data_IF_833745220914
#
_entry.id   IF_833745220914
#
_cell.length_a   1.000
_cell.length_b   1.000
_cell.length_c   1.000
_cell.angle_alpha   90.00
_cell.angle_beta   90.00
_cell.angle_gamma   90.00
#
_symmetry.space_group_name_H-M   'P 1'
#
loop_
_entity.id
_entity.type
_entity.pdbx_description
1 polymer ?
#
# COMPACT_ATOMS: atom_id res chain seq x y z
N UNK A 1 -39.89 50.63 31.86
CA UNK A 1 -39.84 49.89 30.92
C UNK A 1 -40.09 48.39 31.82
N UNK A 2 -40.92 47.87 31.42
CA UNK A 2 -41.24 46.32 31.87
C UNK A 2 -40.27 45.17 31.28
N UNK A 3 -39.77 44.58 31.87
CA UNK A 3 -38.83 43.61 31.37
C UNK A 3 -39.20 42.14 31.38
N UNK A 4 -39.77 41.70 30.28
CA UNK A 4 -40.42 40.54 29.99
C UNK A 4 -39.59 39.36 30.71
N UNK A 5 -39.63 39.06 31.55
CA UNK A 5 -39.14 37.49 31.67
C UNK A 5 -39.54 36.55 30.86
N UNK A 6 -38.38 36.17 30.10
CA UNK A 6 -38.50 34.75 29.36
C UNK A 6 -39.06 33.87 30.06
N UNK A 7 -39.68 33.06 29.52
CA UNK A 7 -40.24 31.82 30.31
C UNK A 7 -39.19 30.80 30.23
N UNK A 8 -39.02 29.70 30.95
CA UNK A 8 -37.81 28.96 31.54
C UNK A 8 -37.81 27.40 30.17
N UNK A 9 -38.67 27.73 29.63
CA UNK A 9 -38.67 26.93 28.24
C UNK A 9 -38.18 27.45 27.08
N UNK A 10 -38.63 28.73 26.96
CA UNK A 10 -37.86 29.66 26.24
C UNK A 10 -36.33 29.94 26.04
N UNK A 11 -36.03 29.87 27.47
CA UNK A 11 -34.16 29.85 27.59
C UNK A 11 -33.75 28.29 27.51
N UNK A 12 -34.42 27.12 27.97
CA UNK A 12 -34.14 26.03 27.55
C UNK A 12 -34.17 25.87 26.17
N UNK A 13 -34.78 26.44 24.93
CA UNK A 13 -34.89 26.01 23.62
C UNK A 13 -34.17 27.14 23.23
N UNK A 14 -33.89 28.19 23.50
CA UNK A 14 -32.64 28.63 23.19
C UNK A 14 -31.12 28.54 23.63
N UNK A 15 -31.21 27.88 24.79
CA UNK A 15 -29.96 27.37 25.21
C UNK A 15 -29.84 26.18 24.78
N UNK A 16 -30.65 25.14 24.18
CA UNK A 16 -30.39 23.77 23.38
C UNK A 16 -30.21 24.77 21.98
N UNK A 17 -30.68 25.39 21.06
CA UNK A 17 -30.47 26.17 19.86
C UNK A 17 -28.86 26.95 20.01
N UNK A 18 -28.60 27.42 21.05
CA UNK A 18 -26.83 27.67 21.17
C UNK A 18 -25.96 26.59 21.47
N UNK A 19 -26.49 25.65 21.87
CA UNK A 19 -25.79 24.08 22.11
C UNK A 19 -25.73 23.29 20.76
N UNK A 20 -26.69 23.51 20.24
CA UNK A 20 -26.66 22.86 19.05
C UNK A 20 -25.67 23.56 17.23
N UNK A 21 -26.03 24.96 17.88
CA UNK A 21 -24.76 25.91 17.01
C UNK A 21 -23.45 26.13 17.44
N UNK A 22 -23.18 25.26 18.91
CA UNK A 22 -21.61 25.81 19.20
C UNK A 22 -21.26 24.20 19.44
N UNK A 23 -21.85 23.01 19.00
CA UNK A 23 -21.39 21.96 18.55
C UNK A 23 -21.16 21.80 16.85
N UNK A 24 -20.63 22.26 16.55
CA UNK A 24 -19.81 22.84 15.21
C UNK A 24 -20.12 21.66 14.35
N UNK A 25 -20.75 22.33 13.09
CA UNK A 25 -21.46 21.61 11.68
C UNK A 25 -20.24 20.47 11.56
N UNK A 26 -19.61 19.33 12.05
CA UNK A 26 -19.08 18.12 10.99
C UNK A 26 -20.03 17.92 10.40
N UNK A 27 -19.44 18.46 9.16
CA UNK A 27 -20.14 17.84 7.92
C UNK A 27 -20.20 16.21 7.95
N UNK A 28 -21.26 15.81 8.15
CA UNK A 28 -21.15 14.82 7.89
C UNK A 28 -22.96 14.83 6.31
N UNK A 29 -21.93 13.71 5.83
CA UNK A 29 -21.80 13.02 4.24
C UNK A 29 -23.31 13.00 4.01
N UNK A 30 -23.58 12.47 5.06
CA UNK A 30 -25.52 12.04 4.57
C UNK A 30 -26.12 11.88 6.62
N UNK A 31 -27.53 12.08 6.74
CA UNK A 31 -27.98 11.20 7.75
C UNK A 31 -28.37 9.87 7.13
N UNK A 32 -27.57 8.94 8.15
CA UNK A 32 -27.93 7.34 8.27
C UNK A 32 -29.22 6.99 7.86
N UNK A 33 -29.60 6.16 7.19
CA UNK A 33 -31.40 5.54 6.54
C UNK A 33 -32.00 4.58 7.69
N UNK A 34 -31.36 4.64 9.02
CA UNK A 34 -32.19 4.57 10.36
C UNK A 34 -32.58 3.22 10.83
N UNK A 35 -31.33 2.31 10.89
CA UNK A 35 -31.92 0.83 11.42
C UNK A 35 -30.12 1.09 12.11
N UNK A 36 -30.49 1.63 13.84
CA UNK A 36 -29.55 1.47 15.13
C UNK A 36 -28.68 0.21 14.71
N UNK A 37 -27.26 0.02 14.86
CA UNK A 37 -26.53 -1.13 15.33
C UNK A 37 -27.54 -1.93 16.29
N UNK A 38 -27.54 -3.32 16.41
CA UNK A 38 -27.65 -4.03 17.63
C UNK A 38 -26.78 -4.75 17.97
N UNK A 39 -24.71 -4.57 17.21
CA UNK A 39 -23.99 -5.09 17.69
C UNK A 39 -23.18 -4.06 19.21
N UNK A 40 -23.55 -3.84 19.67
CA UNK A 40 -23.19 -3.18 21.11
C UNK A 40 -21.74 -3.42 22.01
N UNK A 41 -21.05 -2.78 22.52
CA UNK A 41 -20.07 -3.35 23.21
C UNK A 41 -20.50 -4.24 24.44
N UNK A 42 -21.64 -3.38 25.15
CA UNK A 42 -21.88 -3.47 26.73
C UNK A 42 -23.81 -3.35 26.79
N UNK A 43 -24.01 -3.91 27.74
CA UNK A 43 -25.81 -3.80 27.41
C UNK A 43 -26.41 -5.05 27.09
N UNK A 44 -27.84 -5.39 27.07
CA UNK A 44 -28.58 -6.22 26.86
C UNK A 44 -28.54 -6.54 25.43
N UNK A 45 -27.70 -7.89 24.70
CA UNK A 45 -27.27 -7.91 23.59
C UNK A 45 -25.89 -7.51 23.07
N UNK A 46 -25.14 -7.35 23.96
CA UNK A 46 -23.77 -6.60 23.81
C UNK A 46 -22.63 -7.84 23.44
N UNK A 47 -21.71 -7.40 22.59
CA UNK A 47 -20.87 -8.46 22.36
C UNK A 47 -20.00 -9.07 23.55
N UNK A 48 -19.57 -7.98 24.69
CA UNK A 48 -19.01 -8.47 25.91
C UNK A 48 -20.08 -8.12 27.48
N UNK A 49 -21.36 -8.15 26.62
CA UNK A 49 -22.46 -8.10 27.70
C UNK A 49 -22.81 -9.31 28.97
N UNK A 50 -21.96 -9.94 28.82
CA UNK A 50 -21.72 -11.40 29.82
C UNK A 50 -21.51 -11.00 30.84
N UNK A 51 -22.17 -11.69 32.13
CA UNK A 51 -21.77 -11.37 33.37
C UNK A 51 -20.83 -12.61 34.01
N UNK A 52 -19.72 -12.26 34.19
CA UNK A 52 -18.36 -12.96 34.83
C UNK A 52 -17.29 -13.30 33.76
N UNK A 53 -17.36 -12.01 32.99
CA UNK A 53 -16.41 -11.81 31.82
C UNK A 53 -15.25 -10.90 32.71
N UNK A 54 -13.73 -11.82 32.18
CA UNK A 54 -12.45 -11.44 33.28
C UNK A 54 -12.42 -9.94 32.07
N UNK A 55 -11.48 -8.93 32.74
CA UNK A 55 -11.19 -7.57 32.67
C UNK A 55 -10.53 -7.51 30.86
N UNK A 56 -9.70 -8.86 31.02
CA UNK A 56 -8.31 -8.68 29.98
C UNK A 56 -9.32 -9.22 28.47
N UNK A 57 -9.00 -8.49 27.39
CA UNK A 57 -9.52 -8.85 26.25
C UNK A 57 -9.02 -9.32 25.18
N UNK A 58 -8.44 -10.33 24.53
CA UNK A 58 -7.21 -10.68 23.52
C UNK A 58 -8.03 -10.64 21.75
N UNK A 59 -7.81 -10.12 21.32
CA UNK A 59 -8.57 -10.11 19.67
C UNK A 59 -7.62 -10.94 19.09
N UNK A 60 -7.94 -11.31 18.10
CA UNK A 60 -7.45 -12.30 16.90
C UNK A 60 -7.18 -11.68 15.73
N UNK A 61 -7.11 -10.59 15.99
CA UNK A 61 -7.17 -9.73 14.56
C UNK A 61 -5.69 -10.27 13.94
N UNK A 62 -4.90 -10.47 13.28
CA UNK A 62 -3.73 -10.45 12.55
C UNK A 62 -3.54 -9.31 11.91
N UNK A 63 -2.78 -8.39 12.86
CA UNK A 63 -2.32 -6.49 12.02
C UNK A 63 -2.02 -7.70 10.26
N UNK A 64 -2.09 -6.48 9.69
CA UNK A 64 -1.21 -6.46 8.00
C UNK A 64 0.01 -5.96 7.92
N UNK A 65 1.02 -6.40 7.94
CA UNK A 65 2.32 -5.72 7.56
C UNK A 65 2.44 -5.42 5.80
N UNK A 66 3.48 -4.30 5.59
CA UNK A 66 3.74 -3.53 4.47
C UNK A 66 4.00 -2.80 3.87
N UNK A 67 4.10 -2.50 2.85
CA UNK A 67 5.18 -1.42 1.58
C UNK A 67 4.60 -0.13 2.12
N UNK A 68 3.58 0.04 2.40
CA UNK A 68 2.27 1.46 2.42
C UNK A 68 3.43 1.86 3.54
N UNK A 69 3.63 1.69 4.92
CA UNK A 69 4.07 2.60 5.80
C UNK A 69 5.19 2.76 5.84
N UNK A 70 5.70 2.16 4.70
CA UNK A 70 7.34 2.80 4.18
C UNK A 70 7.56 3.90 3.13
N UNK A 71 6.12 4.40 2.45
CA UNK A 71 6.27 4.54 1.59
C UNK A 71 5.75 6.27 1.74
N UNK A 72 6.31 7.65 1.57
CA UNK A 72 6.12 9.23 1.99
C UNK A 72 4.87 9.15 1.49
N UNK A 73 4.40 9.96 2.17
CA UNK A 73 2.93 10.55 1.78
C UNK A 73 3.14 12.17 1.22
N UNK A 74 2.51 12.13 0.22
CA UNK A 74 2.47 14.39 -0.37
C UNK A 74 1.53 14.60 -0.99
N UNK A 75 1.06 15.62 -0.23
CA UNK A 75 -0.39 16.29 -0.54
C UNK A 75 0.25 17.17 -2.28
N UNK A 76 -1.11 16.89 -2.74
CA UNK A 76 -1.24 18.42 -4.10
C UNK A 76 -2.53 18.66 -3.97
N UNK A 77 -2.83 20.07 -4.96
CA UNK A 77 -3.68 20.55 -4.93
C UNK A 77 -4.13 20.06 -6.63
N UNK A 78 -3.29 19.66 -7.47
CA UNK A 78 -3.53 19.07 -8.95
C UNK A 78 -4.40 17.71 -8.61
N UNK A 79 -6.04 17.82 -9.64
CA UNK A 79 -6.82 16.92 -10.01
C UNK A 79 -6.12 15.86 -10.76
N UNK A 80 -5.43 15.45 -11.67
CA UNK A 80 -4.76 14.91 -12.59
C UNK A 80 -3.22 15.20 -12.57
N UNK A 81 -2.88 14.37 -11.94
CA UNK A 81 -1.25 14.59 -12.18
C UNK A 81 -0.62 14.06 -13.54
N UNK A 82 -0.26 15.01 -14.45
CA UNK A 82 1.02 14.15 -15.06
C UNK A 82 2.00 14.69 -15.22
N UNK A 83 2.65 13.52 -15.48
CA UNK A 83 4.21 13.45 -15.44
C UNK A 83 4.62 12.88 -16.87
N UNK A 84 5.78 14.16 -17.51
CA UNK A 84 6.43 13.98 -18.32
C UNK A 84 7.67 13.13 -17.94
N UNK A 85 7.57 11.98 -19.17
CA UNK A 85 9.08 11.04 -19.27
C UNK A 85 9.53 11.59 -20.99
N UNK A 86 11.32 11.73 -20.56
CA UNK A 86 12.23 11.99 -21.93
C UNK A 86 12.61 10.75 -22.19
N UNK A 87 12.09 9.85 -22.99
CA UNK A 87 12.04 8.50 -23.62
C UNK A 87 13.25 8.27 -24.27
N UNK A 88 13.71 9.24 -24.86
CA UNK A 88 14.80 8.93 -25.88
C UNK A 88 14.90 10.10 -27.11
N UNK A 89 16.48 10.05 -27.47
CA UNK A 89 16.77 10.59 -29.00
C UNK A 89 16.29 9.49 -30.34
N UNK A 90 16.02 10.24 -31.68
CA UNK A 90 15.83 9.68 -32.53
C UNK A 90 17.11 9.72 -33.37
N UNK A 91 17.09 9.22 -34.17
CA UNK A 91 18.32 8.81 -35.08
C UNK A 91 18.65 10.23 -35.69
N UNK A 92 20.23 10.30 -35.51
CA UNK A 92 20.28 12.14 -36.49
C UNK A 92 19.39 11.50 -38.49
N UNK A 93 18.92 12.41 -38.80
CA UNK A 93 18.38 12.77 -40.17
C UNK A 93 19.05 13.20 -41.22
N UNK A 94 19.53 13.20 -42.45
CA UNK A 94 20.04 13.69 -43.67
C UNK A 94 21.46 12.87 -43.96
N UNK A 95 22.27 12.97 -44.96
CA UNK A 95 22.93 12.29 -45.06
C UNK A 95 24.90 13.11 -44.65
N UNK A 96 25.87 11.97 -44.27
CA UNK A 96 26.83 12.56 -44.09
C UNK A 96 27.76 13.86 -45.08
N UNK A 97 27.56 15.14 -44.53
CA UNK A 97 28.57 15.74 -45.81
C UNK A 97 29.32 15.50 -46.28
N UNK A 98 29.47 15.11 -48.18
CA UNK A 98 30.72 15.27 -48.80
C UNK A 98 31.55 16.12 -48.75
N UNK A 99 30.88 17.40 -49.05
CA UNK A 99 31.69 18.33 -49.27
C UNK A 99 31.92 19.44 -47.83
N UNK A 100 32.71 20.54 -47.87
CA UNK A 100 32.92 21.05 -46.93
C UNK A 100 31.88 22.53 -46.70
N UNK A 101 30.79 22.34 -47.66
CA UNK A 101 30.27 23.34 -46.94
C UNK A 101 28.63 23.04 -47.73
N UNK A 102 28.76 21.42 -47.48
CA UNK A 102 27.23 20.72 -47.48
C UNK A 102 26.74 20.80 -46.04
N UNK A 103 25.48 20.92 -45.90
CA UNK A 103 25.02 20.66 -45.02
C UNK A 103 24.92 19.71 -43.82
N UNK A 104 25.53 19.77 -43.05
CA UNK A 104 25.26 18.21 -41.96
C UNK A 104 24.29 17.51 -41.68
N UNK A 105 24.08 16.76 -40.79
CA UNK A 105 23.49 16.36 -40.52
C UNK A 105 22.74 16.24 -39.26
N UNK A 106 21.35 16.68 -39.19
CA UNK A 106 20.33 17.09 -38.31
C UNK A 106 20.46 16.04 -37.20
N UNK A 107 20.69 16.79 -35.91
CA UNK A 107 20.26 15.69 -34.87
C UNK A 107 18.90 15.36 -34.59
N UNK A 108 18.87 14.32 -34.45
CA UNK A 108 16.78 13.58 -34.34
C UNK A 108 16.94 13.90 -33.03
N UNK A 109 14.89 14.09 -33.48
CA UNK A 109 14.63 14.81 -32.39
C UNK A 109 14.27 14.31 -30.90
N UNK A 110 14.12 14.92 -29.52
CA UNK A 110 13.74 14.20 -28.61
C UNK A 110 12.19 13.49 -28.69
N UNK A 111 12.20 12.58 -27.90
CA UNK A 111 10.96 11.77 -27.77
C UNK A 111 10.23 12.17 -26.47
N UNK A 112 9.20 12.37 -26.57
CA UNK A 112 8.61 12.18 -24.89
C UNK A 112 7.32 11.34 -24.66
N UNK A 113 7.09 10.98 -23.57
CA UNK A 113 5.74 10.40 -23.42
C UNK A 113 5.23 10.68 -21.76
N UNK A 114 3.60 11.05 -21.69
CA UNK A 114 2.75 11.40 -20.76
C UNK A 114 2.59 10.16 -20.15
N UNK A 115 2.71 10.16 -18.33
CA UNK A 115 1.79 8.93 -17.63
C UNK A 115 0.47 9.84 -16.83
N UNK A 116 -0.26 9.46 -16.52
CA UNK A 116 -0.87 9.75 -15.73
C UNK A 116 -1.15 8.92 -14.36
N UNK A 117 -1.53 9.03 -12.97
CA UNK A 117 -1.67 8.27 -11.87
C UNK A 117 -3.31 8.88 -11.37
N UNK A 118 -3.80 8.47 -11.50
CA UNK A 118 -5.57 8.72 -10.79
C UNK A 118 -6.07 8.69 -9.66
N UNK A 119 -5.90 9.63 -8.87
CA UNK A 119 -6.44 9.44 -7.56
C UNK A 119 -7.61 8.42 -7.29
N UNK A 120 -7.34 7.75 -6.56
CA UNK A 120 -8.13 7.22 -5.68
C UNK A 120 -9.61 7.37 -4.81
N UNK A 121 -10.93 7.37 -4.91
CA UNK A 121 -11.75 8.08 -3.63
C UNK A 121 -12.91 6.65 -2.93
N UNK A 122 -12.41 6.88 -1.97
CA UNK A 122 -12.64 6.10 -0.60
C UNK A 122 -13.48 6.87 0.21
N UNK A 123 -15.03 6.51 0.56
CA UNK A 123 -15.41 6.96 1.65
C UNK A 123 -16.57 5.55 2.49
N UNK A 124 -16.27 6.42 3.80
CA UNK A 124 -16.17 5.12 5.15
C UNK A 124 -17.54 5.72 6.06
N UNK A 125 -18.39 5.13 5.95
CA UNK A 125 -19.17 5.19 6.94
C UNK A 125 -19.21 4.53 8.49
N UNK A 126 -19.23 5.23 9.98
CA UNK A 126 -19.08 4.84 10.93
C UNK A 126 -21.07 3.84 10.78
N UNK A 127 -20.98 2.89 11.85
CA UNK A 127 -22.55 2.39 12.28
C UNK A 127 -23.23 3.19 13.21
N UNK A 128 -24.56 3.56 12.67
CA UNK A 128 -26.01 3.98 13.54
C UNK A 128 -25.44 4.01 15.17
N UNK A 129 -24.90 4.27 16.08
CA UNK A 129 -25.46 4.01 17.43
C UNK A 129 -26.49 5.04 18.29
N UNK A 130 -27.17 4.46 19.07
CA UNK A 130 -28.45 4.77 19.66
C UNK A 130 -27.88 5.30 20.52
N UNK A 131 -28.09 7.09 21.15
CA UNK A 131 -27.71 7.41 22.10
C UNK A 131 -28.15 7.35 23.48
N UNK A 132 -29.22 6.45 23.51
CA UNK A 132 -29.93 5.80 24.16
C UNK A 132 -29.66 4.56 25.30
N UNK A 133 -28.94 3.95 24.28
CA UNK A 133 -28.30 2.52 24.45
C UNK A 133 -26.83 2.41 24.76
N UNK A 134 -26.40 3.46 24.39
CA UNK A 134 -24.62 3.88 24.58
C UNK A 134 -24.88 3.53 26.13
N UNK A 135 -23.80 2.99 26.54
CA UNK A 135 -23.60 3.14 28.54
C UNK A 135 -24.88 2.46 29.16
N UNK A 136 -25.70 1.62 28.94
CA UNK A 136 -26.46 0.73 29.50
C UNK A 136 -25.66 -0.30 29.65
N UNK A 137 -25.69 -1.02 30.93
CA UNK A 137 -25.46 -2.60 31.30
C UNK A 137 -26.35 -3.31 31.71
N UNK A 138 -26.31 -4.60 31.26
CA UNK A 138 -26.97 -5.80 31.59
C UNK A 138 -27.04 -5.53 33.05
N UNK A 139 -26.09 -5.90 34.00
CA UNK A 139 -26.15 -5.86 35.25
C UNK A 139 -24.70 -5.81 36.13
N UNK A 140 -24.72 -5.26 37.25
CA UNK A 140 -24.02 -4.45 37.95
C UNK A 140 -22.68 -5.80 37.81
N UNK A 141 -22.51 -6.80 37.44
CA UNK A 141 -21.60 -7.75 37.27
C UNK A 141 -21.17 -7.58 36.10
N UNK A 142 -21.82 -6.65 34.96
CA UNK A 142 -21.03 -6.52 34.03
C UNK A 142 -19.97 -5.32 34.26
N UNK A 143 -18.47 -5.32 33.70
CA UNK A 143 -17.42 -5.00 34.13
C UNK A 143 -17.46 -3.87 33.07
N UNK A 144 -17.53 -2.48 33.26
CA UNK A 144 -17.00 -1.77 32.63
C UNK A 144 -15.47 -1.57 31.90
N UNK A 145 -14.72 -1.99 32.81
CA UNK A 145 -13.37 -1.81 32.91
C UNK A 145 -12.27 -2.52 31.80
N UNK A 146 -12.94 -3.13 30.92
CA UNK A 146 -13.02 -4.02 29.82
C UNK A 146 -11.76 -3.62 28.73
N UNK A 147 -10.14 -4.07 29.25
CA UNK A 147 -8.87 -4.05 28.70
C UNK A 147 -8.49 -4.71 27.53
N UNK A 148 -8.18 -4.25 26.03
CA UNK A 148 -7.73 -5.38 24.93
C UNK A 148 -6.30 -5.45 25.25
N UNK A 149 -5.88 -6.66 25.66
CA UNK A 149 -4.65 -6.85 25.83
C UNK A 149 -3.74 -6.95 24.66
N UNK A 150 -3.93 -6.71 23.40
CA UNK A 150 -3.15 -6.82 21.83
C UNK A 150 -3.75 -5.74 21.42
N UNK A 151 -3.43 -4.30 21.45
CA UNK A 151 -3.88 -3.48 20.81
C UNK A 151 -3.75 -3.63 19.22
N UNK A 152 -5.34 -4.17 18.74
CA UNK A 152 -5.60 -4.23 17.50
C UNK A 152 -5.36 -3.25 16.29
N UNK A 153 -4.70 -2.12 16.58
CA UNK A 153 -4.18 -0.92 16.05
C UNK A 153 -3.10 -0.78 16.01
N UNK A 154 -1.92 -0.73 16.98
CA UNK A 154 -0.61 -0.81 17.46
C UNK A 154 0.23 -1.72 16.35
N UNK A 155 1.21 -0.34 15.68
CA UNK A 155 2.03 -0.90 14.86
C UNK A 155 3.20 -2.47 15.88
N UNK A 156 3.84 -3.24 15.10
CA UNK A 156 4.59 -2.64 14.62
C UNK A 156 5.32 -3.08 13.03
N UNK A 157 5.71 -1.65 12.57
CA UNK A 157 6.31 -1.80 10.94
C UNK A 157 5.16 -1.49 10.18
N UNK A 158 4.56 -1.11 9.60
CA UNK A 158 4.03 -0.50 8.34
C UNK A 158 2.47 0.06 8.01
N UNK A 159 1.75 -0.26 9.49
CA UNK A 159 0.37 0.67 9.24
C UNK A 159 0.38 1.89 8.85
N UNK A 160 -0.64 2.52 7.62
CA UNK A 160 -1.17 3.37 7.58
C UNK A 160 -1.34 4.66 8.80
N UNK A 161 -2.24 4.05 9.80
CA UNK A 161 -2.43 4.96 10.79
C UNK A 161 -1.70 5.20 11.79
N UNK A 162 -0.85 6.45 12.02
CA UNK A 162 -0.13 7.19 12.74
C UNK A 162 -1.46 7.11 14.22
N UNK A 163 -1.27 6.42 15.48
CA UNK A 163 -1.86 6.07 16.40
C UNK A 163 -1.79 7.77 16.94
N UNK A 164 -2.21 8.63 17.03
CA UNK A 164 -2.00 9.71 18.26
C UNK A 164 -3.26 10.12 18.70
N UNK A 165 -3.73 8.73 19.39
CA UNK A 165 -5.61 9.19 19.87
C UNK A 165 -4.79 8.67 21.44
N UNK A 166 -4.74 9.67 22.36
CA UNK A 166 -4.35 9.57 23.61
C UNK A 166 -5.13 8.38 24.42
N UNK A 167 -4.58 7.50 24.87
CA UNK A 167 -5.16 6.73 25.95
C UNK A 167 -5.49 5.06 24.85
N UNK A 168 -5.30 4.05 25.51
CA UNK A 168 -5.74 2.74 24.75
C UNK A 168 -6.90 2.59 24.95
N UNK A 169 -7.42 1.62 23.27
CA UNK A 169 -8.64 1.84 22.89
C UNK A 169 -9.61 0.99 24.33
N UNK A 170 -10.29 1.39 25.09
CA UNK A 170 -11.35 1.39 25.96
C UNK A 170 -12.49 0.99 25.36
N UNK A 171 -13.01 -0.04 25.64
CA UNK A 171 -14.29 -0.92 25.44
C UNK A 171 -15.40 -0.06 25.68
N UNK A 172 -14.98 0.85 26.64
CA UNK A 172 -15.96 1.32 27.46
C UNK A 172 -16.29 2.64 26.25
N UNK A 173 -15.67 2.90 25.30
CA UNK A 173 -15.92 4.04 24.56
C UNK A 173 -16.62 3.55 23.08
N UNK A 174 -17.96 3.22 23.29
CA UNK A 174 -18.61 2.35 21.99
C UNK A 174 -18.34 3.60 20.53
N UNK A 175 -18.41 5.05 20.56
CA UNK A 175 -18.16 5.49 19.73
C UNK A 175 -16.61 5.70 19.32
N UNK A 176 -15.52 5.14 20.14
CA UNK A 176 -14.14 5.25 19.74
C UNK A 176 -14.35 3.91 19.29
N UNK A 177 -15.01 2.86 19.01
CA UNK A 177 -14.91 1.45 18.62
C UNK A 177 -15.42 1.60 17.09
N UNK A 178 -16.36 2.22 17.20
CA UNK A 178 -16.99 2.40 15.80
C UNK A 178 -15.76 3.68 14.72
N UNK A 179 -15.18 3.85 15.32
CA UNK A 179 -14.00 4.39 14.50
C UNK A 179 -13.33 3.66 14.31
N UNK A 180 -12.37 3.23 15.43
CA UNK A 180 -11.41 1.73 15.35
C UNK A 180 -12.30 1.01 14.23
N UNK A 181 -13.08 0.62 14.22
CA UNK A 181 -14.20 -0.37 13.10
C UNK A 181 -13.63 0.25 11.51
N UNK A 182 -13.71 1.77 11.59
CA UNK A 182 -13.82 2.32 9.99
C UNK A 182 -12.34 2.10 10.14
N UNK A 183 -11.51 2.83 10.26
CA UNK A 183 -9.90 2.60 10.67
C UNK A 183 -9.44 1.29 10.01
N UNK A 184 -10.13 0.00 10.39
CA UNK A 184 -9.72 -0.84 10.47
C UNK A 184 -10.01 -1.76 8.95
N UNK A 185 -11.05 -1.39 8.62
CA UNK A 185 -11.90 -1.50 7.53
C UNK A 185 -11.10 -0.61 5.96
N UNK A 186 -10.18 0.26 6.64
CA UNK A 186 -9.68 1.15 5.37
C UNK A 186 -8.25 0.52 5.44
N UNK A 187 -8.03 0.25 6.41
CA UNK A 187 -6.29 -0.73 6.48
C UNK A 187 -6.82 -1.48 5.20
N UNK A 188 -7.79 -2.35 5.92
CA UNK A 188 -8.20 -3.87 4.99
C UNK A 188 -8.31 -3.72 2.96
N UNK A 189 -8.81 -2.34 2.93
CA UNK A 189 -9.24 -2.24 1.55
C UNK A 189 -8.42 -1.58 1.18
N UNK A 190 -7.72 -1.03 1.21
CA UNK A 190 -6.11 -0.02 1.21
C UNK A 190 -5.09 -0.62 0.86
N UNK A 191 -4.86 -1.76 1.87
CA UNK A 191 -3.52 -2.23 1.51
C UNK A 191 -3.53 -3.30 0.05
N UNK A 192 -4.37 -4.05 -0.21
CA UNK A 192 -4.13 -5.02 -1.60
C UNK A 192 -4.61 -4.40 -2.41
N UNK A 193 -5.43 -2.99 -2.65
CA UNK A 193 -5.43 -1.97 -3.58
C UNK A 193 -4.22 -0.98 -4.17
N UNK A 194 -3.38 -1.46 -2.70
CA UNK A 194 -1.42 -0.86 -3.48
C UNK A 194 -1.20 -1.63 -4.47
N UNK A 195 -1.24 -3.11 -4.57
CA UNK A 195 -1.27 -4.12 -5.71
C UNK A 195 -2.38 -3.79 -6.97
N UNK A 196 -3.29 -3.96 -6.18
CA UNK A 196 -4.05 -4.57 -7.56
C UNK A 196 -4.98 -3.20 -7.89
N UNK A 197 -5.13 -2.52 -7.57
CA UNK A 197 -6.18 -1.36 -7.62
C UNK A 197 -6.11 -0.89 -8.86
N UNK A 198 -7.22 -0.86 -9.39
CA UNK A 198 -7.40 -0.83 -10.82
C UNK A 198 -8.60 0.06 -11.24
N UNK A 199 -8.44 1.62 -11.66
CA UNK A 199 -9.49 2.46 -12.48
C UNK A 199 -10.11 1.90 -13.11
N UNK A 200 -10.28 0.72 -13.59
CA UNK A 200 -11.62 0.17 -14.71
C UNK A 200 -11.94 -0.04 -13.23
N UNK A 201 -11.97 -0.58 -12.16
CA UNK A 201 -13.34 -0.99 -10.98
C UNK A 201 -14.14 0.34 -10.86
N UNK A 202 -14.02 1.34 -11.59
CA UNK A 202 -14.52 2.80 -11.03
C UNK A 202 -16.23 2.65 -10.96
N UNK A 203 -16.83 3.41 -9.85
CA UNK A 203 -18.33 3.33 -10.11
C UNK A 203 -18.85 4.27 -10.97
N UNK A 204 -20.00 4.31 -11.79
CA UNK A 204 -20.41 5.07 -12.94
C UNK A 204 -20.71 6.80 -12.26
N UNK A 205 -21.22 6.47 -10.94
CA UNK A 205 -21.04 7.88 -10.03
C UNK A 205 -19.93 8.43 -9.41
N UNK A 206 -19.40 7.81 -9.69
CA UNK A 206 -17.73 8.47 -9.09
C UNK A 206 -18.00 8.46 -7.82
N UNK A 207 -19.09 7.97 -6.61
CA UNK A 207 -19.01 7.84 -5.52
C UNK A 207 -17.45 6.76 -4.75
N UNK A 208 -17.65 5.95 -5.75
CA UNK A 208 -16.03 4.74 -5.15
C UNK A 208 -15.35 4.97 -6.47
N UNK A 209 -13.70 5.38 -6.75
CA UNK A 209 -12.98 5.24 -7.41
C UNK A 209 -11.68 4.42 -6.73
N UNK A 210 -10.83 3.76 -7.54
CA UNK A 210 -9.65 3.29 -6.87
C UNK A 210 -8.47 3.83 -7.65
N UNK A 211 -7.43 4.59 -7.00
CA UNK A 211 -6.27 4.38 -7.62
C UNK A 211 -5.40 3.23 -8.65
N UNK A 212 -4.81 3.44 -9.70
CA UNK A 212 -3.79 2.82 -9.71
C UNK A 212 -3.25 1.93 -9.17
N UNK A 213 -2.73 0.51 -8.82
CA UNK A 213 -2.27 -0.18 -7.99
C UNK A 213 -0.63 -0.55 -8.57
N UNK A 214 0.41 -1.28 -7.77
CA UNK A 214 1.88 -1.25 -8.62
C UNK A 214 1.66 -2.28 -9.93
N UNK A 215 1.07 -2.99 -9.50
CA UNK A 215 0.80 -3.76 -10.87
C UNK A 215 0.82 -3.21 -12.33
N UNK A 216 -0.06 -2.07 -12.51
CA UNK A 216 -0.63 -1.26 -13.35
C UNK A 216 0.73 -0.63 -13.33
N UNK A 217 1.23 -0.14 -12.68
CA UNK A 217 2.49 0.98 -12.64
C UNK A 217 3.53 0.26 -12.82
N UNK A 218 4.03 -0.89 -12.22
CA UNK A 218 4.99 -2.08 -12.53
C UNK A 218 4.37 -3.00 -13.60
N UNK A 219 3.93 -2.68 -14.86
CA UNK A 219 3.21 -2.73 -16.28
C UNK A 219 4.20 -3.36 -17.73
N UNK A 220 4.10 -3.70 -18.53
CA UNK A 220 4.39 -3.69 -19.88
C UNK A 220 2.91 -2.64 -20.88
N UNK A 221 3.31 -2.35 -21.65
CA UNK A 221 2.65 -1.96 -22.96
C UNK A 221 2.18 -0.15 -22.20
N UNK A 222 3.22 0.43 -21.47
CA UNK A 222 2.96 2.00 -21.44
C UNK A 222 2.57 2.65 -22.41
N UNK A 223 1.30 3.37 -22.19
CA UNK A 223 0.72 4.66 -23.50
C UNK A 223 0.69 5.62 -22.77
N UNK A 224 1.15 6.65 -24.05
CA UNK A 224 0.99 7.99 -23.32
C UNK A 224 -0.17 8.63 -22.79
N UNK A 225 -0.50 9.11 -22.01
CA UNK A 225 -1.69 9.27 -21.23
C UNK A 225 -2.85 10.36 -21.86
N UNK A 226 -2.11 11.63 -23.10
CA UNK A 226 -2.71 12.39 -24.17
C UNK A 226 -3.37 11.79 -25.59
N UNK A 227 -2.38 10.73 -26.25
CA UNK A 227 -2.11 10.83 -27.48
C UNK A 227 -2.23 9.43 -27.83
N UNK A 228 -2.50 8.23 -26.68
CA UNK A 228 -2.73 6.99 -26.76
C UNK A 228 -1.42 6.40 -27.71
N UNK A 229 -0.39 6.84 -27.78
CA UNK A 229 0.77 6.15 -28.28
C UNK A 229 1.15 5.26 -27.44
N UNK A 230 1.76 3.77 -28.11
CA UNK A 230 2.49 3.36 -26.85
C UNK A 230 3.81 3.90 -26.71
N UNK A 231 4.06 3.88 -25.68
CA UNK A 231 5.72 4.10 -25.40
C UNK A 231 6.65 2.76 -24.63
N UNK A 232 6.87 2.18 -25.20
CA UNK A 232 7.54 0.92 -24.64
C UNK A 232 9.12 0.97 -23.99
N UNK A 233 9.63 2.07 -24.19
CA UNK A 233 10.65 2.82 -23.15
C UNK A 233 10.24 2.58 -21.94
N UNK A 234 9.68 2.46 -21.44
CA UNK A 234 8.98 3.27 -20.18
C UNK A 234 8.23 1.43 -19.51
N UNK A 235 8.40 0.63 -20.52
CA UNK A 235 7.66 -0.63 -19.99
C UNK A 235 8.85 -1.08 -18.98
N UNK A 236 8.13 -1.72 -18.20
CA UNK A 236 8.90 -2.33 -16.83
C UNK A 236 9.28 -3.83 -17.12
N UNK A 237 10.71 -4.36 -16.60
CA UNK A 237 11.09 -5.75 -17.01
C UNK A 237 10.58 -6.84 -16.44
N UNK A 238 9.53 -7.52 -16.90
CA UNK A 238 8.47 -8.33 -15.99
C UNK A 238 8.99 -9.75 -16.56
N UNK A 239 9.71 -10.76 -15.57
CA UNK A 239 9.97 -11.86 -15.91
C UNK A 239 8.75 -12.86 -15.33
N UNK A 240 8.93 -13.70 -15.99
CA UNK A 240 6.85 -14.39 -15.69
C UNK A 240 7.87 -16.18 -15.62
N UNK A 241 7.99 -16.25 -14.12
CA UNK A 241 8.46 -17.64 -13.73
C UNK A 241 7.34 -19.34 -14.03
N UNK A 242 6.41 -18.69 -14.47
CA UNK A 242 5.31 -19.73 -15.13
C UNK A 242 4.78 -20.51 -14.29
N UNK A 243 4.67 -20.38 -12.76
CA UNK A 243 4.66 -20.76 -11.47
C UNK A 243 5.12 -22.62 -10.97
N UNK A 244 6.67 -21.93 -11.64
CA UNK A 244 7.69 -23.36 -11.53
C UNK A 244 8.02 -23.13 -9.98
N UNK A 245 8.25 -24.27 -9.55
CA UNK A 245 8.31 -24.80 -8.00
C UNK A 245 9.67 -23.88 -7.38
N UNK A 246 9.66 -23.22 -6.15
CA UNK A 246 11.13 -22.55 -6.19
C UNK A 246 12.18 -23.40 -6.11
N UNK A 247 11.23 -25.22 -5.53
CA UNK A 247 12.76 -25.66 -5.24
C UNK A 247 12.86 -26.42 -6.21
N UNK A 248 12.48 -26.60 -7.42
CA UNK A 248 12.89 -26.92 -8.85
C UNK A 248 13.63 -26.13 -9.95
N UNK A 249 14.77 -27.13 -9.86
CA UNK A 249 15.43 -26.50 -11.20
C UNK A 249 14.67 -26.48 -12.49
N UNK A 250 13.36 -27.14 -13.08
CA UNK A 250 12.88 -27.43 -14.16
C UNK A 250 12.30 -27.12 -15.07
N UNK A 251 11.39 -25.36 -14.28
CA UNK A 251 10.99 -24.58 -15.32
C UNK A 251 11.81 -23.60 -16.09
N UNK A 252 12.45 -24.46 -17.63
CA UNK A 252 12.99 -23.99 -18.38
C UNK A 252 14.59 -23.76 -18.04
N UNK A 253 15.09 -24.00 -16.90
CA UNK A 253 16.64 -24.80 -17.09
C UNK A 253 17.29 -23.42 -16.33
N UNK A 254 16.11 -22.41 -16.07
CA UNK A 254 17.24 -21.33 -14.96
C UNK A 254 16.09 -20.99 -13.72
N UNK A 255 17.04 -21.06 -12.62
CA UNK A 255 16.47 -21.45 -10.87
C UNK A 255 16.12 -19.95 -10.54
N UNK A 256 15.20 -20.00 -9.68
CA UNK A 256 14.55 -18.13 -9.23
C UNK A 256 15.46 -17.24 -8.78
N UNK A 257 16.53 -17.84 -8.16
CA UNK A 257 17.57 -17.15 -7.77
C UNK A 257 18.74 -16.67 -9.14
N UNK A 258 18.65 -17.37 -10.20
CA UNK A 258 19.66 -16.68 -11.69
C UNK A 258 18.29 -15.32 -11.70
N UNK A 259 17.29 -15.82 -11.55
CA UNK A 259 16.20 -15.12 -12.44
C UNK A 259 16.14 -13.76 -11.59
N UNK A 260 16.08 -13.90 -10.59
CA UNK A 260 16.15 -12.72 -9.49
C UNK A 260 17.20 -11.64 -9.73
N UNK A 261 18.30 -12.34 -9.88
CA UNK A 261 19.90 -11.98 -10.43
C UNK A 261 19.91 -11.37 -11.00
N UNK A 262 19.36 -11.80 -12.29
CA UNK A 262 19.89 -11.30 -13.31
C UNK A 262 19.15 -9.98 -13.79
N UNK A 263 17.51 -9.48 -13.02
CA UNK A 263 16.69 -8.85 -13.21
C UNK A 263 17.21 -7.32 -12.14
N UNK A 264 17.91 -7.82 -11.24
CA UNK A 264 18.82 -6.89 -9.54
C UNK A 264 20.07 -6.41 -11.07
N UNK A 265 20.63 -7.20 -11.76
CA UNK A 265 21.97 -6.35 -12.65
C UNK A 265 21.33 -5.87 -13.82
N UNK A 266 20.33 -6.01 -14.31
CA UNK A 266 19.46 -5.37 -15.40
C UNK A 266 19.19 -4.07 -14.92
N UNK A 267 18.53 -3.73 -13.99
CA UNK A 267 17.93 -2.77 -13.11
C UNK A 267 19.31 -2.05 -12.92
N UNK A 268 20.44 -2.29 -11.97
CA UNK A 268 21.86 -1.75 -11.68
C UNK A 268 22.47 -1.19 -12.71
N UNK A 269 22.36 -1.89 -13.86
CA UNK A 269 23.40 -1.52 -15.35
C UNK A 269 22.27 -0.29 -15.81
N UNK A 270 20.68 -0.04 -15.74
CA UNK A 270 20.13 1.08 -16.04
C UNK A 270 20.02 2.51 -15.38
N UNK A 271 19.77 2.09 -13.79
CA UNK A 271 20.39 3.45 -12.89
C UNK A 271 21.68 3.91 -13.50
N UNK A 272 22.49 3.08 -13.46
CA UNK A 272 23.90 3.25 -13.65
C UNK A 272 23.98 4.22 -14.60
N UNK A 273 23.76 4.08 -16.40
CA UNK A 273 23.88 4.29 -17.28
C UNK A 273 22.56 5.82 -17.60
N UNK A 274 21.59 5.75 -16.89
CA UNK A 274 20.52 6.95 -16.88
C UNK A 274 21.19 7.63 -15.32
N UNK A 275 21.91 7.54 -15.07
CA UNK A 275 22.64 8.16 -13.89
C UNK A 275 21.61 8.83 -12.86
N UNK A 276 20.89 7.76 -12.81
CA UNK A 276 19.79 7.85 -11.49
C UNK A 276 20.78 7.23 -9.67
N UNK A 277 21.56 6.80 -10.12
CA UNK A 277 22.43 6.33 -8.97
C UNK A 277 22.75 7.58 -7.93
N UNK A 278 23.17 7.33 -6.90
CA UNK A 278 22.27 6.15 -5.90
C UNK A 278 20.99 5.87 -5.70
N UNK A 279 20.60 4.55 -5.49
CA UNK A 279 19.22 4.43 -5.81
C UNK A 279 18.66 3.35 -4.77
N UNK A 280 17.61 3.83 -3.73
CA UNK A 280 17.49 2.79 -2.32
C UNK A 280 16.33 1.55 -3.32
N UNK A 281 16.65 0.27 -2.98
CA UNK A 281 15.62 -0.62 -4.19
C UNK A 281 15.30 -1.38 -2.71
N UNK A 282 13.81 -1.67 -3.04
CA UNK A 282 13.18 -2.71 -2.00
C UNK A 282 12.32 -3.85 -2.80
N UNK A 283 12.53 -5.00 -2.12
CA UNK A 283 12.20 -6.25 -2.79
C UNK A 283 10.73 -6.15 -1.92
N UNK A 284 9.29 -6.67 -2.37
CA UNK A 284 8.36 -7.12 -1.67
C UNK A 284 8.09 -7.99 -1.90
N UNK A 285 7.38 -8.95 -1.27
CA UNK A 285 7.46 -10.41 -1.60
C UNK A 285 5.67 -10.86 -0.20
N UNK A 286 5.30 -11.96 -0.09
CA UNK A 286 4.40 -12.21 0.33
C UNK A 286 5.41 -13.42 1.93
N UNK A 287 5.04 -13.43 2.56
CA UNK A 287 5.58 -14.09 4.07
C UNK A 287 6.10 -15.11 3.68
N UNK A 288 5.12 -16.23 3.25
CA UNK A 288 5.29 -17.68 2.50
C UNK A 288 6.46 -17.66 1.88
N UNK A 289 6.31 -17.09 0.73
CA UNK A 289 7.33 -17.32 -0.54
C UNK A 289 8.45 -16.57 0.03
N UNK A 290 8.85 -15.79 1.14
CA UNK A 290 9.90 -15.41 1.12
C UNK A 290 10.78 -16.89 2.24
N UNK A 291 10.01 -17.42 3.16
CA UNK A 291 10.64 -18.82 3.76
C UNK A 291 10.63 -19.58 2.75
N UNK A 292 10.57 -19.80 1.68
CA UNK A 292 10.34 -21.11 1.16
C UNK A 292 11.94 -20.51 0.14
N UNK A 293 12.12 -19.21 -0.38
CA UNK A 293 13.20 -18.68 -1.35
C UNK A 293 14.09 -18.66 -0.24
N UNK A 294 14.41 -18.43 0.84
CA UNK A 294 15.67 -18.20 1.62
C UNK A 294 16.20 -19.89 2.53
N UNK A 295 15.05 -20.90 2.02
CA UNK A 295 14.73 -22.08 2.00
C UNK A 295 16.60 -22.56 1.19
N UNK A 296 16.04 -22.26 -0.06
CA UNK A 296 17.26 -23.07 -1.51
C UNK A 296 17.91 -21.56 -1.77
N UNK A 297 17.63 -20.63 -1.83
CA UNK A 297 18.79 -19.41 -1.57
C UNK A 297 20.47 -19.68 -1.45
N UNK A 298 20.50 -20.42 -0.01
CA UNK A 298 21.94 -20.30 0.21
C UNK A 298 22.49 -21.52 -0.74
N UNK A 299 21.50 -22.33 -1.22
CA UNK A 299 22.22 -23.98 -1.66
C UNK A 299 22.67 -23.29 -3.17
N UNK A 300 21.91 -22.80 -4.05
CA UNK A 300 21.49 -22.14 -5.37
C UNK A 300 23.01 -21.17 -5.05
N UNK A 301 23.18 -20.08 -4.31
CA UNK A 301 23.68 -19.04 -4.33
C UNK A 301 25.01 -19.28 -4.16
N UNK A 302 25.64 -20.15 -3.29
CA UNK A 302 26.50 -20.51 -3.10
C UNK A 302 27.18 -21.89 -4.21
N UNK A 303 26.51 -22.78 -4.49
CA UNK A 303 26.74 -23.27 -5.98
C UNK A 303 26.87 -22.41 -7.26
N UNK A 304 26.29 -21.35 -7.40
CA UNK A 304 25.91 -20.87 -8.54
C UNK A 304 27.20 -20.60 -9.34
N UNK A 305 27.10 -21.15 -10.36
CA UNK A 305 28.00 -21.56 -11.99
C UNK A 305 29.00 -22.51 -11.18
N UNK A 306 29.12 -22.89 -9.97
CA UNK A 306 30.31 -23.88 -9.79
C UNK A 306 30.24 -25.44 -10.04
N UNK A 307 29.38 -25.95 -11.11
CA UNK A 307 29.76 -26.72 -12.26
C UNK A 307 30.80 -26.75 -13.30
N UNK A 308 32.17 -27.27 -12.59
CA UNK A 308 33.13 -27.14 -13.33
C UNK A 308 33.04 -27.59 -14.89
N UNK A 309 33.85 -26.91 -15.70
CA UNK A 309 33.49 -26.70 -17.29
C UNK A 309 34.42 -27.72 -17.85
N UNK A 310 34.74 -29.06 -17.08
CA UNK A 310 35.36 -30.11 -17.13
C UNK A 310 34.69 -31.20 -18.52
N UNK A 311 34.88 -31.60 -19.57
CA UNK A 311 34.77 -32.84 -20.26
C UNK A 311 35.48 -33.72 -19.87
N UNK A 312 35.18 -34.83 -19.05
CA UNK A 312 36.24 -35.90 -18.13
C UNK A 312 36.51 -35.92 -16.91
N UNK A 313 36.27 -34.80 -16.16
CA UNK A 313 36.44 -34.77 -14.36
C UNK A 313 35.27 -35.68 -13.73
N UNK A 314 34.98 -36.50 -13.34
CA UNK A 314 34.52 -37.22 -12.59
C UNK A 314 34.66 -36.51 -11.09
N UNK A 315 33.32 -36.00 -10.85
CA UNK A 315 33.17 -35.46 -9.14
C UNK A 315 34.31 -34.95 -8.44
N UNK A 316 34.25 -33.58 -9.05
CA UNK A 316 34.29 -32.95 -8.48
C UNK A 316 33.01 -31.85 -7.55
N UNK A 317 33.08 -32.84 -6.38
CA UNK A 317 31.86 -32.00 -5.42
C UNK A 317 32.12 -30.71 -4.77
N UNK A 318 31.74 -30.12 -4.75
CA UNK A 318 31.73 -28.52 -4.54
C UNK A 318 31.47 -29.05 -2.87
N UNK A 319 32.08 -28.52 -1.64
CA UNK A 319 31.72 -29.26 -0.33
C UNK A 319 31.32 -27.83 0.52
N UNK A 320 30.01 -27.62 0.47
CA UNK A 320 29.45 -26.42 1.17
C UNK A 320 28.95 -26.99 2.61
N UNK A 321 29.74 -26.23 3.59
CA UNK A 321 29.48 -26.11 4.97
C UNK A 321 28.06 -25.86 5.25
N UNK A 322 27.54 -26.87 5.67
CA UNK A 322 25.81 -26.95 6.51
C UNK A 322 25.63 -25.69 7.25
N UNK A 323 27.10 -25.47 7.51
CA UNK A 323 26.73 -24.28 9.08
C UNK A 323 26.52 -23.39 8.16
N UNK A 324 27.35 -23.01 7.00
CA UNK A 324 27.15 -21.51 6.28
C UNK A 324 26.00 -21.10 5.90
N UNK A 325 25.60 -22.32 5.31
CA UNK A 325 24.76 -22.21 4.27
C UNK A 325 23.09 -22.03 5.62
N UNK A 326 23.14 -22.54 6.64
CA UNK A 326 22.65 -22.15 7.65
C UNK A 326 22.16 -21.36 8.31
N UNK A 327 23.43 -20.65 8.47
CA UNK A 327 23.83 -19.23 9.44
C UNK A 327 23.90 -18.33 8.12
N UNK A 328 23.74 -18.54 7.23
CA UNK A 328 23.71 -17.32 5.65
C UNK A 328 21.57 -17.12 5.54
N UNK A 329 21.13 -18.19 5.73
CA UNK A 329 19.93 -18.01 5.86
C UNK A 329 18.92 -17.77 7.09
N UNK A 330 19.34 -17.93 8.04
CA UNK A 330 18.64 -17.49 9.59
C UNK A 330 18.98 -15.71 9.41
N UNK A 331 20.28 -15.26 8.95
CA UNK A 331 20.80 -13.87 8.92
C UNK A 331 19.56 -13.05 8.20
N UNK A 332 19.39 -13.73 6.58
CA UNK A 332 18.50 -13.17 5.62
C UNK A 332 16.70 -13.13 6.44
N UNK A 333 16.73 -14.17 7.16
CA UNK A 333 14.86 -14.17 8.00
C UNK A 333 15.00 -13.27 8.72
N UNK A 334 16.20 -12.87 9.71
CA UNK A 334 15.98 -12.57 11.13
C UNK A 334 15.97 -10.65 10.82
N UNK A 335 16.77 -10.46 9.64
CA UNK A 335 16.76 -9.03 9.02
C UNK A 335 15.95 -8.64 7.92
N UNK A 336 15.54 -9.63 7.22
CA UNK A 336 14.83 -9.23 6.19
C UNK A 336 15.29 -9.04 4.98
N UNK A 337 16.22 -9.57 4.38
CA UNK A 337 16.78 -8.93 3.25
C UNK A 337 17.65 -10.31 2.44
N UNK A 338 17.96 -9.79 1.25
CA UNK A 338 18.54 -11.27 0.05
C UNK A 338 19.82 -10.52 -0.26
N UNK A 339 20.86 -11.61 -0.16
CA UNK A 339 22.09 -11.71 -0.84
C UNK A 339 22.01 -11.12 -2.68
N UNK A 340 21.95 -10.74 -3.36
CA UNK A 340 21.68 -10.16 -4.42
C UNK A 340 22.97 -9.45 -5.04
N UNK A 341 24.05 -10.84 -5.92
CA UNK A 341 25.80 -10.57 -6.35
C UNK A 341 26.46 -9.09 -5.35
N UNK A 342 26.33 -9.87 -3.75
CA UNK A 342 27.27 -9.43 -2.86
C UNK A 342 26.54 -8.04 -2.33
N UNK A 343 25.39 -8.06 -2.48
CA UNK A 343 24.44 -6.27 -1.99
C UNK A 343 23.72 -7.23 -1.19
N UNK A 344 23.01 -6.32 -0.23
CA UNK A 344 22.12 -6.87 0.75
C UNK A 344 21.20 -5.69 0.27
N UNK A 345 19.78 -6.35 -0.32
CA UNK A 345 18.88 -6.10 -1.09
C UNK A 345 17.66 -6.54 0.32
N UNK A 346 17.32 -5.32 1.49
CA UNK A 346 16.11 -5.14 2.07
C UNK A 346 14.84 -5.75 1.28
N UNK A 347 13.73 -6.46 1.90
CA UNK A 347 13.11 -7.14 1.79
C UNK A 347 12.21 -6.73 2.80
N UNK A 348 10.36 -6.39 2.18
CA UNK A 348 9.45 -5.87 2.87
C UNK A 348 8.42 -6.91 3.16
N UNK A 349 8.01 -7.62 3.74
CA UNK A 349 6.64 -8.84 3.83
C UNK A 349 5.43 -7.83 3.85
N UNK A 350 5.13 -7.91 2.72
CA UNK A 350 3.42 -7.74 2.44
C UNK A 350 2.31 -8.42 2.43
N UNK A 351 1.36 -8.26 3.24
CA UNK A 351 0.21 -9.06 2.99
C UNK A 351 -0.89 -9.16 1.87
N UNK A 352 -0.57 -7.98 1.56
CA UNK A 352 -1.85 -7.28 0.47
C UNK A 352 -1.01 -7.88 -0.81
N UNK A 353 -0.32 -8.39 -1.57
CA UNK A 353 -0.18 -8.98 -2.91
C UNK A 353 -0.84 -10.18 -2.56
N UNK A 354 -1.35 -10.02 -3.89
CA UNK A 354 -2.39 -11.18 -3.81
C UNK A 354 -1.78 -12.80 -3.97
N UNK A 355 -2.50 -13.98 -3.19
CA UNK A 355 -2.11 -14.77 -3.94
C UNK A 355 -3.23 -15.69 -4.09
N UNK A 356 -2.28 -16.72 -5.28
CA UNK A 356 -3.64 -17.74 -6.18
C UNK A 356 -2.97 -19.25 -5.57
N UNK A 357 -3.80 -19.43 -5.36
CA UNK A 357 -4.52 -20.93 -5.26
C UNK A 357 -4.68 -22.10 -5.63
N UNK A 358 -4.97 -23.51 -5.74
CA UNK A 358 -5.75 -24.28 -6.87
C UNK A 358 -6.76 -23.75 -7.12
N UNK A 359 -7.26 -23.15 -5.89
CA UNK A 359 -8.99 -22.73 -6.05
C UNK A 359 -8.71 -21.45 -7.43
N UNK A 360 -7.54 -20.71 -7.64
CA UNK A 360 -7.71 -19.43 -8.21
C UNK A 360 -7.08 -19.48 -9.92
N UNK A 361 -6.23 -20.57 -9.90
CA UNK A 361 -5.47 -21.13 -11.12
C UNK A 361 -5.48 -22.89 -11.15
N UNK A 362 -5.71 -23.38 -12.21
CA UNK A 362 -4.92 -24.73 -12.92
C UNK A 362 -3.58 -25.01 -13.07
N UNK A 363 -3.08 -23.79 -12.75
CA UNK A 363 -1.61 -24.27 -12.93
C UNK A 363 -0.64 -24.92 -11.70
N UNK A 364 -1.75 -24.45 -10.49
CA UNK A 364 -0.90 -24.90 -8.75
C UNK A 364 -1.95 -25.79 -8.51
N UNK A 365 -1.16 -26.93 -7.99
CA UNK A 365 -1.53 -28.11 -7.72
C UNK A 365 -1.79 -27.60 -5.95
N UNK A 366 -2.63 -28.74 -5.74
CA UNK A 366 -3.14 -28.83 -4.09
C UNK A 366 -2.04 -28.47 -2.98
N UNK A 367 -2.25 -27.53 -2.09
CA UNK A 367 -1.34 -27.29 -1.29
C UNK A 367 -0.38 -26.67 -2.17
N UNK A 368 -0.30 -25.83 -2.82
CA UNK A 368 0.71 -25.05 -3.02
C UNK A 368 -0.05 -23.38 -3.72
N UNK A 369 0.91 -22.26 -3.38
CA UNK A 369 0.78 -20.67 -3.57
C UNK A 369 1.58 -20.52 -4.56
N UNK A 370 0.92 -19.16 -5.20
CA UNK A 370 1.60 -18.52 -5.82
C UNK A 370 1.59 -17.07 -5.12
N UNK A 371 2.58 -16.17 -5.47
CA UNK A 371 2.75 -14.54 -5.36
C UNK A 371 3.51 -14.07 -6.28
N UNK A 372 3.39 -12.69 -6.80
CA UNK A 372 4.74 -12.13 -7.82
C UNK A 372 5.67 -11.33 -6.60
N UNK A 373 6.97 -11.52 -6.92
CA UNK A 373 7.53 -10.23 -6.83
C UNK A 373 8.69 -9.38 -6.95
N UNK A 374 7.84 -7.92 -6.10
CA UNK A 374 8.06 -6.58 -6.87
C UNK A 374 9.61 -6.18 -6.29
N UNK A 375 10.27 -5.43 -7.49
CA UNK A 375 11.05 -4.53 -7.37
C UNK A 375 11.16 -3.35 -7.08
N UNK A 376 10.92 -2.64 -6.31
CA UNK A 376 10.36 -0.95 -6.14
C UNK A 376 11.77 -0.50 -5.64
N UNK A 377 11.64 0.63 -6.68
CA UNK A 377 12.91 1.69 -6.34
C UNK A 377 11.95 2.64 -5.39
N UNK A 378 12.36 2.98 -4.33
CA UNK A 378 12.07 3.95 -2.76
C UNK A 378 12.64 5.61 -3.43
N UNK A 379 14.18 5.30 -3.36
CA UNK A 379 14.97 6.48 -4.13
C UNK A 379 15.60 6.98 -5.09
N UNK A 380 15.86 7.41 -5.24
CA UNK A 380 16.78 7.97 -6.75
C UNK A 380 17.61 8.80 -6.56
N UNK A 381 19.30 9.03 -6.54
CA UNK A 381 19.97 10.22 -6.62
C UNK A 381 20.24 10.63 -4.89
N UNK A 382 20.12 9.61 -4.19
CA UNK A 382 20.55 10.09 -2.91
C UNK A 382 19.62 10.63 -1.85
N UNK A 383 18.06 10.52 -2.78
CA UNK A 383 17.13 11.15 -1.48
C UNK A 383 15.64 11.42 -2.10
N UNK A 384 15.91 11.76 -3.92
CA UNK A 384 14.35 12.05 -4.22
C UNK A 384 13.36 11.08 -4.26
N UNK A 385 12.50 10.75 -3.49
CA UNK A 385 11.68 9.75 -3.54
C UNK A 385 11.00 9.46 -4.75
N UNK A 386 10.77 8.70 -5.35
CA UNK A 386 10.23 8.13 -7.06
C UNK A 386 8.99 7.03 -6.68
N UNK A 387 8.91 6.14 -5.56
CA UNK A 387 7.41 5.61 -5.49
C UNK A 387 7.21 6.16 -3.94
N UNK A 388 5.75 6.80 -4.53
CA UNK A 388 5.45 7.61 -2.95
C UNK A 388 3.57 7.81 -3.21
N UNK A 389 2.95 7.85 -2.01
CA UNK A 389 1.83 7.92 -1.87
C UNK A 389 1.48 9.40 -2.00
N UNK A 390 0.34 9.72 -3.02
CA UNK A 390 -0.16 10.96 -3.01
C UNK A 390 -1.44 10.94 -2.59
N UNK A 391 -1.77 12.37 -2.02
CA UNK A 391 -3.17 12.90 -1.46
C UNK A 391 -3.42 13.91 -1.91
N UNK A 392 -4.59 14.33 -1.80
CA UNK A 392 -5.47 15.76 -2.20
C UNK A 392 -5.45 16.09 -0.80
N UNK A 393 -4.35 17.59 -0.65
CA UNK A 393 -4.42 18.40 0.47
C UNK A 393 -5.57 19.12 0.74
N UNK A 394 -5.98 19.07 1.60
CA UNK A 394 -7.40 19.84 1.61
C UNK A 394 -7.24 21.21 2.56
N UNK A 395 -5.77 21.22 3.54
CA UNK A 395 -5.50 22.47 3.54
C UNK A 395 -5.12 23.73 3.33
N UNK A 396 -4.46 22.99 1.64
CA UNK A 396 -3.90 24.04 0.45
C UNK A 396 -5.22 24.85 -0.35
N UNK A 397 -6.35 23.50 -0.50
CA UNK A 397 -7.10 24.27 -1.50
C UNK A 397 -8.53 23.92 -0.91
N UNK A 398 -9.21 23.18 -0.19
CA UNK A 398 -10.44 23.04 0.07
C UNK A 398 -10.72 23.66 1.17
N UNK A 399 -10.12 23.89 2.21
CA UNK A 399 -10.19 24.83 3.30
C UNK A 399 -10.68 26.21 3.27
N UNK A 400 -9.73 26.77 2.38
CA UNK A 400 -9.78 28.22 1.38
C UNK A 400 -10.89 28.19 0.73
N UNK A 401 -11.32 27.80 -0.15
CA UNK A 401 -12.37 27.54 -0.84
C UNK A 401 -13.71 27.16 0.33
N UNK A 402 -14.16 26.47 1.13
CA UNK A 402 -14.81 26.63 2.18
C UNK A 402 -14.94 27.37 3.19
N UNK A 403 -13.92 28.12 3.60
CA UNK A 403 -13.83 29.19 4.05
C UNK A 403 -14.37 30.37 3.42
N UNK A 404 -14.23 31.04 1.89
CA UNK A 404 -14.73 31.67 1.61
C UNK A 404 -16.24 31.52 1.18
N UNK A 405 -16.68 30.31 1.06
CA UNK A 405 -18.27 30.05 1.28
C UNK A 405 -18.70 29.74 2.69
N UNK A 406 -18.12 30.15 3.32
CA UNK A 406 -18.36 30.72 5.04
C UNK A 406 -18.80 32.21 4.49
N UNK A 407 -20.11 32.74 3.44
CA UNK A 407 -20.63 33.55 3.68
C UNK A 407 -21.16 33.99 5.28
N UNK A 408 -20.87 34.46 5.88
CA UNK A 408 -21.50 35.04 7.54
C UNK A 408 -22.18 36.19 7.21
N UNK A 409 -22.25 36.58 6.01
CA UNK A 409 -23.06 37.72 5.35
C UNK A 409 -24.07 37.64 4.36
N UNK A 410 -24.97 37.65 4.21
CA UNK A 410 -26.49 37.20 3.77
C UNK A 410 -25.68 37.82 2.03
N UNK A 411 -25.96 37.20 1.40
CA UNK A 411 -26.17 37.46 -0.03
C UNK A 411 -27.90 37.73 -0.13
N UNK A 412 -28.07 38.77 0.51
CA UNK A 412 -29.72 39.66 -0.11
C UNK A 412 -29.76 40.66 1.10
#
# INVERSE_FOLDING_TARGET
MVTKQKSVMEALVEEIEERLASKGVAFKHTTPSGNPTTNYMHGPGGIFGVSGLERDIISTRVQPQGLIGQLPSMGTVTMNPLYGYLTGYQANTGTVADGVCDDPETAGPAKSCIQTAQFGRYSFLTKEIEANRVGQQTDRGEFLDLRIMNDPLLQPQGGLLQQNIAGSPDLRREVLHAFVEVGVAFQNQLIPQLYVGNPANNSAGGGFKEFPGLDILIGTNKVDAITGVNCPSLDSDIKAFNYGLVDDVGVAGSDIVEVVTYLYRFLKHNATRMNFNPVTWVITMRSELFYELTAVWPCSYLTYRCTFRAAGAAQERLNVDAKDAIDLRDTMRQENWLLIDGAQVPVVLDDGINEESDADNANIAAGEFASDIYFIPLTVRGGRAVTFMQYLDYQQGAMQGIADGRALADFW
#
